data_IF_724809320492
#
_entry.id   IF_724809320492
#
_cell.length_a   1.000
_cell.length_b   1.000
_cell.length_c   1.000
_cell.angle_alpha   90.00
_cell.angle_beta   90.00
_cell.angle_gamma   90.00
#
_symmetry.space_group_name_H-M   'P 1'
#
loop_
_entity.id
_entity.type
_entity.pdbx_description
1 polymer ?
#
# COMPACT_ATOMS: atom_id res chain seq x y z
N UNK A 1 2.78 15.06 7.13
CA UNK A 1 1.19 14.67 7.45
C UNK A 1 1.23 13.48 7.75
N UNK A 2 1.94 12.67 7.91
CA UNK A 2 2.34 11.19 9.40
C UNK A 2 1.99 11.81 10.56
N UNK A 3 2.83 12.52 10.97
CA UNK A 3 3.53 13.32 12.25
C UNK A 3 2.21 14.19 12.70
N UNK A 4 1.08 14.56 11.85
CA UNK A 4 0.02 15.26 12.50
C UNK A 4 -1.01 14.17 12.84
N UNK A 5 -1.05 13.03 11.49
CA UNK A 5 -1.92 12.17 12.28
C UNK A 5 -1.06 11.88 13.55
N UNK A 6 -0.44 11.11 13.75
CA UNK A 6 0.22 10.95 14.81
C UNK A 6 0.29 11.15 16.16
N UNK A 7 0.21 12.78 15.85
CA UNK A 7 -0.19 13.38 16.89
C UNK A 7 -1.16 13.69 17.47
N UNK A 8 -2.41 13.91 16.69
CA UNK A 8 -3.90 13.32 16.66
C UNK A 8 -4.13 12.52 17.48
N UNK A 9 -3.97 11.40 17.08
CA UNK A 9 -4.08 9.99 17.65
C UNK A 9 -3.57 9.77 19.13
N UNK A 10 -2.41 9.90 19.29
CA UNK A 10 -1.66 10.50 20.41
C UNK A 10 -2.70 10.96 21.53
N UNK A 11 -3.32 12.19 20.99
CA UNK A 11 -3.71 13.05 21.90
C UNK A 11 -5.58 12.13 22.34
N UNK A 12 -6.25 11.16 21.21
CA UNK A 12 -7.10 10.58 21.74
C UNK A 12 -7.10 9.32 22.39
N UNK A 13 -5.60 9.27 22.35
CA UNK A 13 -5.33 8.03 23.65
C UNK A 13 -4.99 8.28 24.71
N UNK A 14 -4.92 9.68 25.25
CA UNK A 14 -4.70 10.24 26.71
C UNK A 14 -5.60 11.13 26.73
N UNK A 15 -6.62 10.98 26.13
CA UNK A 15 -7.76 12.29 26.67
C UNK A 15 -9.34 11.23 26.35
N UNK A 16 -9.74 10.93 26.97
CA UNK A 16 -11.41 10.20 26.55
C UNK A 16 -12.40 11.41 26.25
N UNK A 17 -12.00 12.57 26.91
CA UNK A 17 -12.74 13.65 26.35
C UNK A 17 -12.31 14.13 24.99
N UNK A 18 -11.45 13.95 24.64
CA UNK A 18 -11.01 14.09 22.94
C UNK A 18 -11.76 13.48 21.84
N UNK A 19 -11.58 12.09 22.13
CA UNK A 19 -11.80 10.62 21.97
C UNK A 19 -13.48 10.90 21.70
N UNK A 20 -14.10 10.81 22.40
CA UNK A 20 -15.28 11.28 22.52
C UNK A 20 -16.51 12.71 21.62
N UNK A 21 -15.22 13.74 21.60
CA UNK A 21 -15.90 14.64 20.74
C UNK A 21 -15.46 14.70 19.51
N UNK A 22 -14.17 13.68 19.34
CA UNK A 22 -14.05 13.33 17.49
C UNK A 22 -14.64 11.96 16.92
N UNK A 23 -15.55 11.40 18.34
CA UNK A 23 -16.51 10.14 17.82
C UNK A 23 -15.56 9.00 17.31
N UNK A 24 -14.49 9.01 17.58
CA UNK A 24 -13.31 7.73 17.58
C UNK A 24 -12.78 7.09 18.97
N UNK A 25 -13.04 6.10 18.88
CA UNK A 25 -12.40 4.72 19.76
C UNK A 25 -10.84 5.01 19.35
N UNK A 26 -10.35 4.43 20.35
CA UNK A 26 -9.07 4.11 21.05
C UNK A 26 -8.67 2.77 19.14
N UNK A 27 -9.02 2.08 19.17
CA UNK A 27 -9.40 1.22 18.35
C UNK A 27 -9.11 1.34 16.97
N UNK A 28 -9.94 2.17 16.71
CA UNK A 28 -9.95 3.14 15.56
C UNK A 28 -8.88 4.18 15.28
N UNK A 29 -8.77 4.89 16.17
CA UNK A 29 -7.85 5.68 16.48
C UNK A 29 -6.11 5.04 16.09
N UNK A 30 -6.08 3.85 16.15
CA UNK A 30 -4.93 2.63 15.87
C UNK A 30 -4.83 2.36 14.59
N UNK A 31 -6.32 1.91 14.48
CA UNK A 31 -6.46 1.46 12.37
C UNK A 31 -6.07 2.54 11.81
N UNK A 32 -6.46 3.90 11.66
CA UNK A 32 -6.10 5.00 11.34
C UNK A 32 -4.36 5.41 11.35
N UNK A 33 -3.79 5.40 12.31
CA UNK A 33 -2.73 5.19 12.09
C UNK A 33 -1.88 4.25 11.21
N UNK A 34 -2.14 3.16 11.32
CA UNK A 34 -1.69 2.32 10.91
C UNK A 34 -2.14 2.65 9.06
N UNK A 35 -3.58 2.64 8.40
CA UNK A 35 -3.53 3.14 7.30
C UNK A 35 -2.57 4.40 6.77
N UNK A 36 -2.42 5.64 7.86
CA UNK A 36 -1.48 6.77 7.51
C UNK A 36 -0.27 6.43 7.24
N UNK A 37 0.53 5.33 7.84
CA UNK A 37 1.39 4.38 7.72
C UNK A 37 1.82 3.75 6.23
N UNK A 38 1.19 2.94 6.19
CA UNK A 38 1.01 2.06 5.00
C UNK A 38 1.02 3.33 3.76
N UNK A 39 0.32 4.67 4.02
CA UNK A 39 0.01 5.44 2.80
C UNK A 39 1.80 6.38 2.85
N UNK A 40 2.21 6.35 3.76
CA UNK A 40 3.43 6.76 3.69
C UNK A 40 4.72 6.15 2.55
N UNK A 41 4.55 4.89 3.79
CA UNK A 41 5.89 3.86 2.94
C UNK A 41 5.42 3.65 1.70
N UNK A 42 3.89 4.06 0.84
CA UNK A 42 3.72 4.00 -0.35
C UNK A 42 3.95 5.04 -1.31
N UNK A 43 4.16 6.23 -0.51
CA UNK A 43 4.85 7.57 -1.26
C UNK A 43 6.28 7.27 -1.16
N UNK A 44 6.90 7.45 -0.15
CA UNK A 44 8.27 6.40 -0.29
C UNK A 44 8.95 5.75 -1.17
N UNK A 45 8.05 4.89 -2.14
CA UNK A 45 8.68 3.76 -2.96
C UNK A 45 7.94 4.75 -4.16
N UNK A 46 6.98 5.34 -4.39
CA UNK A 46 6.57 6.32 -5.55
C UNK A 46 7.66 7.22 -5.80
N UNK A 47 8.02 8.04 -4.65
CA UNK A 47 9.64 9.16 -4.68
C UNK A 47 10.46 8.63 -4.95
N UNK A 48 10.72 7.35 -4.12
CA UNK A 48 12.30 6.48 -5.02
C UNK A 48 12.16 5.80 -6.68
N UNK A 49 11.33 5.92 -6.90
CA UNK A 49 10.88 5.33 -8.33
C UNK A 49 10.52 6.21 -9.18
N UNK A 50 10.14 7.53 -8.72
CA UNK A 50 10.42 8.55 -9.49
C UNK A 50 11.71 9.50 -9.81
N UNK A 51 12.43 9.21 -8.57
CA UNK A 51 13.51 9.36 -8.36
C UNK A 51 14.80 9.12 -9.67
N UNK A 52 14.46 7.30 -9.54
CA UNK A 52 15.23 6.30 -10.21
C UNK A 52 15.02 6.86 -11.66
N UNK A 53 13.67 7.38 -11.95
CA UNK A 53 13.61 7.27 -13.59
C UNK A 53 14.10 8.67 -14.02
N UNK A 54 14.14 9.66 -13.12
CA UNK A 54 14.31 10.80 -13.43
C UNK A 54 16.10 10.96 -13.56
N UNK A 55 16.82 10.06 -12.62
CA UNK A 55 17.83 9.94 -13.11
C UNK A 55 18.80 8.95 -13.96
N UNK A 56 17.66 8.05 -14.37
CA UNK A 56 17.95 7.08 -15.06
C UNK A 56 17.28 7.57 -16.45
N UNK A 57 17.05 8.73 -17.45
CA UNK A 57 16.17 9.18 -17.81
C UNK A 57 16.86 8.83 -19.54
N UNK A 58 18.07 8.56 -19.90
CA UNK A 58 18.12 7.56 -21.21
C UNK A 58 17.91 6.35 -21.29
N UNK A 59 17.43 5.74 -20.17
CA UNK A 59 16.75 4.45 -20.46
C UNK A 59 15.43 4.56 -19.94
N UNK A 60 14.65 5.62 -20.30
CA UNK A 60 13.49 5.34 -20.05
C UNK A 60 12.21 4.88 -21.53
N UNK A 61 12.87 4.93 -22.71
CA UNK A 61 11.92 4.06 -23.33
C UNK A 61 12.15 2.47 -23.35
N UNK A 62 12.98 2.43 -22.65
CA UNK A 62 13.59 0.67 -22.18
C UNK A 62 12.75 0.67 -21.34
N UNK A 63 12.68 1.27 -20.36
CA UNK A 63 11.92 1.15 -19.21
C UNK A 63 10.79 1.02 -19.18
N UNK A 64 10.04 1.48 -20.12
CA UNK A 64 8.47 1.37 -20.30
C UNK A 64 8.20 0.51 -20.77
N UNK A 65 9.21 -0.88 -21.34
CA UNK A 65 8.81 -1.46 -21.61
C UNK A 65 8.92 -2.79 -20.82
N UNK A 66 9.58 -2.56 -19.11
CA UNK A 66 9.80 -3.76 -18.76
C UNK A 66 8.70 -3.89 -17.61
N UNK A 67 8.32 -5.78 -17.15
CA UNK A 67 6.97 -5.79 -17.04
C UNK A 67 7.26 -4.86 -15.11
N UNK A 68 7.87 -4.58 -14.72
CA UNK A 68 7.15 -3.84 -13.29
C UNK A 68 6.27 -2.52 -13.57
N UNK A 69 6.72 -1.61 -14.82
CA UNK A 69 6.13 -0.32 -14.99
C UNK A 69 4.51 -0.79 -15.17
N UNK A 70 5.05 -1.94 -16.29
CA UNK A 70 3.05 -2.12 -16.97
C UNK A 70 2.68 -2.45 -16.28
N UNK A 71 3.13 -2.94 -14.72
CA UNK A 71 2.47 -3.50 -13.35
C UNK A 71 1.18 -2.47 -12.62
N UNK A 72 2.02 -1.12 -13.17
CA UNK A 72 1.42 0.36 -12.20
C UNK A 72 0.01 0.49 -12.38
N UNK A 73 -0.52 0.63 -13.64
CA UNK A 73 -1.87 0.80 -13.97
C UNK A 73 -2.90 -0.30 -13.12
N UNK A 74 -2.48 -1.51 -12.96
CA UNK A 74 -3.01 -2.55 -12.18
C UNK A 74 -2.95 -2.42 -10.72
N UNK A 75 -1.96 -2.27 -9.89
CA UNK A 75 -1.62 -1.73 -8.70
C UNK A 75 -2.78 0.03 -8.52
N UNK A 76 -2.43 0.79 -9.39
CA UNK A 76 -3.29 1.97 -9.35
C UNK A 76 -4.87 1.89 -9.22
N UNK A 77 -5.44 0.55 -10.09
CA UNK A 77 -6.79 0.30 -10.16
C UNK A 77 -7.10 -0.15 -8.11
N UNK A 78 -6.34 -1.32 -8.11
CA UNK A 78 -6.59 -1.98 -7.09
C UNK A 78 -6.48 -0.80 -5.42
N UNK A 79 -5.44 -0.08 -5.57
CA UNK A 79 -5.36 1.12 -4.44
C UNK A 79 -6.51 1.68 -4.37
N UNK A 80 -7.01 2.18 -5.84
CA UNK A 80 -8.20 2.91 -5.77
C UNK A 80 -9.76 2.53 -5.27
N UNK A 81 -9.50 0.72 -5.41
CA UNK A 81 -10.60 0.54 -5.10
C UNK A 81 -10.69 -0.04 -3.60
N UNK A 82 -9.41 -0.01 -2.78
CA UNK A 82 -9.36 -0.13 -1.39
C UNK A 82 -9.69 1.39 -0.85
N UNK A 83 -9.05 2.67 -1.50
CA UNK A 83 -9.18 4.01 -1.04
C UNK A 83 -10.72 4.09 -0.78
N UNK A 84 -11.50 3.87 -2.15
CA UNK A 84 -13.02 4.07 -1.68
C UNK A 84 -14.04 2.85 -0.84
N UNK A 85 -13.18 1.90 -0.57
CA UNK A 85 -13.54 0.75 0.72
C UNK A 85 -13.13 1.92 2.00
N UNK A 86 -12.73 2.90 2.58
CA UNK A 86 -12.65 3.48 3.58
C UNK A 86 -13.71 3.44 4.45
N UNK A 87 -14.56 3.91 3.31
CA UNK A 87 -16.28 4.43 4.38
C UNK A 87 -17.06 3.16 3.95
N UNK A 88 -17.41 2.41 2.75
CA UNK A 88 -17.71 1.13 2.70
C UNK A 88 -17.99 0.00 3.57
N UNK A 89 -16.72 0.12 3.56
CA UNK A 89 -16.24 -1.31 4.45
C UNK A 89 -16.43 -3.00 3.52
N UNK A 90 -16.36 -2.65 2.23
CA UNK A 90 -16.87 -3.93 1.79
C UNK A 90 -16.24 -5.38 1.42
N UNK A 91 -16.36 -5.97 2.53
CA UNK A 91 -15.30 -7.14 2.65
C UNK A 91 -14.60 -7.73 1.14
N UNK A 92 -15.63 -7.77 0.62
CA UNK A 92 -15.75 -8.79 -0.78
C UNK A 92 -14.86 -7.63 -1.80
N UNK A 93 -15.27 -6.61 -1.66
CA UNK A 93 -14.25 -5.73 -2.90
C UNK A 93 -13.21 -5.53 -2.26
N UNK A 94 -12.49 -5.29 -0.99
CA UNK A 94 -11.20 -5.12 -0.31
C UNK A 94 -10.68 -6.02 -0.59
N UNK A 95 -10.95 -7.70 -0.63
CA UNK A 95 -10.29 -8.91 -0.59
C UNK A 95 -10.28 -9.61 -1.99
N UNK A 96 -10.71 -9.28 -3.49
CA UNK A 96 -10.88 -8.97 -4.32
C UNK A 96 -9.40 -8.00 -4.94
N UNK A 97 -9.52 -6.79 -4.34
CA UNK A 97 -8.45 -6.39 -4.68
C UNK A 97 -6.86 -6.32 -3.91
N UNK A 98 -7.21 -7.06 -2.54
CA UNK A 98 -5.73 -7.70 -1.91
C UNK A 98 -5.36 -9.01 -2.75
N UNK A 99 -5.89 -9.57 -3.41
CA UNK A 99 -6.11 -11.13 -4.04
C UNK A 99 -4.85 -10.06 -5.75
N UNK A 100 -6.10 -9.48 -5.88
CA UNK A 100 -4.97 -9.09 -7.46
C UNK A 100 -3.69 -8.40 -6.94
N UNK A 101 -3.30 -7.46 -5.69
CA UNK A 101 -1.76 -7.09 -5.64
C UNK A 101 -1.19 -8.37 -5.13
N UNK A 102 -1.87 -9.14 -4.32
CA UNK A 102 -0.91 -10.40 -4.41
C UNK A 102 -0.37 -11.66 -5.55
N UNK A 103 -1.37 -11.58 -5.87
CA UNK A 103 -0.98 -11.60 -7.65
C UNK A 103 -0.01 -11.32 -8.65
N UNK A 104 0.56 -9.64 -8.26
CA UNK A 104 0.95 -8.91 -8.89
C UNK A 104 2.27 -9.47 -8.25
N UNK A 105 2.48 -9.24 -7.23
CA UNK A 105 3.82 -9.65 -6.17
C UNK A 105 4.54 -11.13 -6.59
N UNK A 106 3.58 -11.94 -6.58
CA UNK A 106 3.93 -13.05 -7.20
C UNK A 106 4.84 -13.00 -8.80
N UNK A 107 4.07 -12.22 -9.30
CA UNK A 107 4.60 -12.04 -10.87
C UNK A 107 5.55 -11.25 -10.81
N UNK A 108 5.83 -10.28 -9.81
CA UNK A 108 7.15 -9.23 -9.57
C UNK A 108 8.24 -10.76 -9.17
N UNK A 109 8.24 -10.86 -8.53
CA UNK A 109 9.38 -12.13 -8.07
C UNK A 109 9.60 -13.44 -8.41
N UNK A 110 8.75 -13.87 -10.01
CA UNK A 110 9.09 -14.30 -10.88
C UNK A 110 9.52 -13.78 -12.18
N UNK A 111 9.63 -12.62 -12.12
CA UNK A 111 10.71 -11.95 -13.24
C UNK A 111 11.74 -11.22 -12.57
N UNK A 112 11.59 -11.40 -11.34
CA UNK A 112 13.17 -10.85 -10.56
C UNK A 112 13.68 -12.00 -10.59
N UNK A 113 13.14 -12.89 -10.48
CA UNK A 113 14.20 -14.65 -10.59
C UNK A 113 14.56 -15.16 -11.89
N UNK A 114 13.70 -14.75 -12.64
CA UNK A 114 14.34 -14.43 -14.35
C UNK A 114 15.35 -13.45 -15.00
N UNK A 115 15.41 -12.62 -14.05
CA UNK A 115 16.95 -11.55 -14.17
C UNK A 115 18.13 -12.40 -13.91
N UNK A 116 17.80 -12.55 -12.62
CA UNK A 116 18.93 -13.40 -11.93
C UNK A 116 19.77 -15.06 -12.88
N UNK A 117 18.83 -15.62 -13.50
CA UNK A 117 19.28 -16.31 -14.45
C UNK A 117 19.49 -16.39 -15.70
N UNK A 118 19.45 -15.30 -16.20
CA UNK A 118 19.93 -14.44 -17.50
C UNK A 118 21.79 -14.26 -17.75
N UNK A 119 22.38 -14.79 -17.67
CA UNK A 119 24.05 -14.32 -17.74
C UNK A 119 24.42 -13.55 -18.52
N UNK A 120 23.75 -12.89 -19.57
CA UNK A 120 23.93 -12.10 -20.41
C UNK A 120 24.05 -10.17 -19.69
N UNK A 121 23.79 -10.30 -18.60
CA UNK A 121 23.03 -9.17 -18.13
C UNK A 121 23.82 -8.49 -17.23
N UNK A 122 24.15 -6.92 -17.77
CA UNK A 122 24.87 -5.95 -17.36
C UNK A 122 23.90 -4.71 -16.49
N UNK A 123 24.44 -3.51 -16.14
CA UNK A 123 23.75 -2.05 -15.38
C UNK A 123 22.56 -2.64 -15.21
N UNK A 124 21.66 -2.66 -16.91
CA UNK A 124 20.51 -2.71 -16.92
C UNK A 124 19.66 -3.72 -15.66
N UNK A 125 20.43 -4.82 -14.99
CA UNK A 125 19.71 -6.07 -14.46
C UNK A 125 19.58 -4.99 -12.64
N UNK A 126 20.31 -4.44 -12.42
CA UNK A 126 20.15 -3.87 -11.10
C UNK A 126 19.03 -2.52 -11.01
N UNK A 127 18.82 -1.74 -12.41
CA UNK A 127 18.05 -1.27 -12.52
C UNK A 127 16.75 -1.49 -12.71
N UNK A 128 16.36 -2.97 -13.07
CA UNK A 128 14.87 -3.33 -13.34
C UNK A 128 14.77 -4.31 -12.09
N UNK A 129 15.88 -4.83 -11.08
CA UNK A 129 15.35 -5.02 -9.89
C UNK A 129 15.18 -3.92 -8.96
N UNK A 130 15.81 -2.79 -9.11
CA UNK A 130 15.40 -1.69 -8.24
C UNK A 130 13.83 -1.35 -8.49
N UNK A 131 13.67 -0.77 -9.77
CA UNK A 131 12.16 -0.91 -9.94
C UNK A 131 11.00 -2.03 -9.98
N UNK A 132 11.14 -3.36 -10.17
CA UNK A 132 10.71 -4.37 -9.46
C UNK A 132 10.20 -4.58 -8.34
N UNK A 133 11.15 -3.97 -7.16
CA UNK A 133 11.26 -3.98 -5.32
C UNK A 133 10.48 -2.88 -5.51
N UNK A 134 10.63 -1.88 -5.81
CA UNK A 134 9.76 -0.66 -5.73
C UNK A 134 8.41 -0.70 -5.71
N UNK A 135 8.38 -1.34 -6.87
CA UNK A 135 6.55 -1.49 -7.57
C UNK A 135 5.47 -2.78 -6.59
N UNK A 136 7.05 -3.71 -6.67
CA UNK A 136 6.68 -4.92 -5.28
C UNK A 136 6.40 -4.10 -3.88
N UNK A 137 6.59 -3.61 -3.57
CA UNK A 137 6.87 -2.72 -2.20
C UNK A 137 5.27 -2.03 -1.88
N UNK A 138 4.78 -1.36 -3.29
CA UNK A 138 4.07 -0.59 -2.83
C UNK A 138 2.16 -1.61 -3.18
N UNK A 139 3.11 -2.79 -3.96
CA UNK A 139 1.54 -3.77 -4.02
C UNK A 139 1.52 -4.32 -2.29
N UNK A 140 2.89 -4.57 -1.48
CA UNK A 140 2.64 -4.99 -0.07
C UNK A 140 2.25 -4.13 0.93
N UNK A 141 2.55 -3.02 0.81
CA UNK A 141 1.45 -1.87 1.45
C UNK A 141 0.46 -1.92 1.02
N UNK A 142 -0.28 -1.58 -0.16
CA UNK A 142 -1.87 -1.14 -0.28
C UNK A 142 -2.14 -3.02 0.35
N UNK A 143 -1.55 -3.86 0.38
CA UNK A 143 -2.62 -5.37 0.86
C UNK A 143 -2.44 -5.27 2.30
N UNK A 144 -1.36 -4.42 3.05
CA UNK A 144 -1.79 -4.34 4.10
C UNK A 144 -2.73 -3.26 4.65
N UNK A 145 -2.65 -2.08 3.68
CA UNK A 145 -3.67 -1.37 3.84
C UNK A 145 -4.72 -2.10 3.64
N UNK A 146 -5.03 -2.58 2.89
CA UNK A 146 -6.38 -3.47 2.71
C UNK A 146 -7.06 -4.31 4.09
N UNK A 147 -5.98 -5.00 4.74
CA UNK A 147 -5.71 -5.63 5.95
C UNK A 147 -6.19 -4.92 6.94
N UNK A 148 -5.93 -3.52 7.21
CA UNK A 148 -6.25 -2.79 8.06
C UNK A 148 -7.80 -1.91 7.89
N UNK A 149 -8.39 -2.15 6.89
CA UNK A 149 -9.71 -1.99 6.29
C UNK A 149 -10.74 -3.05 6.91
N UNK A 150 -9.86 -3.94 6.87
CA UNK A 150 -11.03 -5.45 7.27
C UNK A 150 -10.83 -5.60 8.87
N UNK A 151 -9.74 -5.20 9.18
CA UNK A 151 -10.12 -4.72 10.70
C UNK A 151 -10.92 -3.97 11.27
N UNK A 152 -10.86 -2.90 11.21
CA UNK A 152 -11.99 -1.86 11.18
C UNK A 152 -13.03 -2.45 10.55
N UNK A 153 -13.29 -3.04 9.85
CA UNK A 153 -14.84 -3.65 9.23
C UNK A 153 -14.80 -4.64 10.74
N UNK A 154 -14.20 -5.88 11.19
CA UNK A 154 -14.41 -6.36 11.90
C UNK A 154 -14.85 -6.02 13.45
N UNK A 155 -13.97 -4.99 13.91
CA UNK A 155 -14.36 -4.23 15.02
C UNK A 155 -15.47 -3.91 15.37
N UNK A 156 -15.83 -3.11 14.02
CA UNK A 156 -17.81 -2.36 13.43
C UNK A 156 -18.73 -3.59 14.27
N UNK A 157 -18.69 -4.65 13.37
CA UNK A 157 -19.21 -5.69 13.49
C UNK A 157 -19.54 -6.42 14.90
N UNK A 158 -18.13 -6.68 15.26
CA UNK A 158 -18.17 -7.17 16.52
C UNK A 158 -18.97 -5.99 18.03
N UNK A 159 -18.69 -4.73 17.86
CA UNK A 159 -19.20 -3.51 18.57
C UNK A 159 -20.81 -3.81 18.56
N UNK A 160 -21.32 -3.85 17.20
CA UNK A 160 -22.89 -3.85 16.84
C UNK A 160 -23.54 -5.23 17.74
N UNK A 161 -22.57 -6.64 17.88
CA UNK A 161 -23.30 -7.28 18.53
C UNK A 161 -23.34 -7.50 20.00
N UNK A 162 -21.97 -6.70 20.26
CA UNK A 162 -22.07 -6.43 22.14
C UNK A 162 -23.08 -5.41 22.71
N UNK A 163 -23.25 -4.24 21.99
CA UNK A 163 -24.77 -3.69 22.17
C UNK A 163 -26.30 -4.05 21.75
N UNK A 164 -25.89 -5.04 21.37
CA UNK A 164 -27.22 -6.05 21.67
C UNK A 164 -27.72 -7.32 22.98
#
# INVERSE_FOLDING_TARGET
>A
LLYLVERQIRIVFESYQAASRLNVSRGQALEFANLARCLERMMDHVNNLTTFIIEHNEHIPRLNLTPPIQKLPLWQESLKELMLNIRTQDSHRIETARRQLKTLQTELKVYEHSIFEDEKKNRQMASSLSISESVRRLCAYSRDFGEVLLNMKLASVMAEVRDR
#
